data_IF_759442116645
#
_entry.id   IF_759442116645
#
_cell.length_a   1.000
_cell.length_b   1.000
_cell.length_c   1.000
_cell.angle_alpha   90.00
_cell.angle_beta   90.00
_cell.angle_gamma   90.00
#
_symmetry.space_group_name_H-M   'P 1'
#
loop_
_entity.id
_entity.type
_entity.pdbx_description
1 polymer ?
#
# COMPACT_ATOMS: atom_id res chain seq x y z
N UNK A 1 -3.21 3.35 2.73
CA UNK A 1 -2.94 2.24 3.29
C UNK A 1 -2.66 0.84 2.80
N UNK A 2 -3.75 0.34 2.15
CA UNK A 2 -4.07 -0.92 1.26
C UNK A 2 -3.30 -0.98 -0.35
N UNK A 3 -2.01 -0.89 -0.74
CA UNK A 3 -1.65 -0.63 -1.54
C UNK A 3 -0.48 -2.03 -2.48
N UNK A 4 -1.35 -2.14 -3.83
CA UNK A 4 -0.68 -3.59 -4.38
C UNK A 4 0.92 -3.84 -3.85
N UNK A 5 1.86 -3.17 -3.84
CA UNK A 5 3.16 -3.63 -3.39
C UNK A 5 3.25 -4.25 -1.81
N UNK A 6 2.25 -3.51 -0.84
CA UNK A 6 2.02 -4.28 0.44
C UNK A 6 1.54 -5.79 0.75
N UNK A 7 0.52 -6.06 -0.61
CA UNK A 7 0.46 -7.63 -0.60
C UNK A 7 1.20 -8.58 -0.82
N UNK A 8 2.49 -8.05 -1.41
CA UNK A 8 3.18 -8.88 -1.94
C UNK A 8 4.23 -8.93 -1.31
N UNK A 9 4.89 -8.30 -0.01
CA UNK A 9 5.87 -8.01 0.32
C UNK A 9 5.18 -8.67 1.87
N UNK A 10 3.70 -8.45 2.55
CA UNK A 10 3.02 -9.15 3.27
C UNK A 10 3.50 -10.98 3.41
N UNK A 11 3.17 -11.43 1.99
CA UNK A 11 3.29 -12.69 1.72
C UNK A 11 4.52 -12.94 1.95
N UNK A 12 5.53 -12.25 1.53
CA UNK A 12 7.12 -12.46 2.04
C UNK A 12 7.50 -12.49 2.83
N UNK A 13 7.16 -11.22 3.97
CA UNK A 13 7.64 -11.54 5.23
C UNK A 13 6.68 -12.91 6.15
N UNK A 14 5.24 -13.24 5.58
CA UNK A 14 4.65 -13.60 6.56
C UNK A 14 5.15 -15.53 6.30
N UNK A 15 5.84 -15.57 5.10
CA UNK A 15 6.55 -16.71 4.54
C UNK A 15 8.25 -17.25 5.35
N UNK A 16 8.31 -15.85 5.77
CA UNK A 16 10.29 -15.71 6.26
C UNK A 16 9.47 -16.34 7.56
N UNK A 17 8.59 -15.37 8.38
CA UNK A 17 8.45 -15.77 9.87
C UNK A 17 7.84 -16.56 10.50
N UNK A 18 6.81 -17.68 9.58
CA UNK A 18 6.29 -18.63 10.05
C UNK A 18 6.38 -19.60 8.72
N UNK A 19 6.60 -20.32 8.88
CA UNK A 19 7.01 -21.63 8.22
C UNK A 19 5.88 -22.87 8.51
N UNK A 20 4.98 -22.56 9.19
CA UNK A 20 4.07 -24.01 9.61
C UNK A 20 2.99 -23.92 8.99
N UNK A 21 1.75 -24.48 9.18
CA UNK A 21 0.62 -24.30 8.87
C UNK A 21 -0.15 -24.12 10.39
N UNK A 22 0.33 -24.64 11.23
CA UNK A 22 -0.21 -24.23 12.73
C UNK A 22 -0.15 -22.95 12.82
N UNK A 23 1.21 -22.22 12.36
CA UNK A 23 1.38 -20.85 12.80
C UNK A 23 0.15 -19.45 12.06
N UNK A 24 -0.46 -20.31 11.44
CA UNK A 24 -1.44 -19.37 10.67
C UNK A 24 -2.19 -18.51 11.61
N UNK A 25 -3.34 -18.79 12.71
CA UNK A 25 -3.56 -18.22 13.65
C UNK A 25 -2.83 -16.87 14.04
N UNK A 26 -1.69 -16.87 14.34
CA UNK A 26 -0.53 -16.04 14.49
C UNK A 26 -0.82 -14.80 13.52
N UNK A 27 -0.62 -15.25 12.23
CA UNK A 27 -0.56 -14.64 10.98
C UNK A 27 -1.53 -13.98 10.93
N UNK A 28 -2.84 -14.48 10.96
CA UNK A 28 -3.79 -13.63 10.90
C UNK A 28 -4.02 -13.25 11.52
N UNK A 29 -3.81 -12.98 13.02
CA UNK A 29 -4.07 -12.02 13.92
C UNK A 29 -3.20 -11.33 14.16
N UNK A 30 -1.64 -10.88 13.56
CA UNK A 30 -1.10 -9.78 13.51
C UNK A 30 -1.19 -8.74 11.72
N UNK A 31 -1.97 -9.71 11.02
CA UNK A 31 -2.79 -9.07 10.15
C UNK A 31 -3.89 -7.92 10.44
N UNK A 32 -4.29 -8.46 11.10
CA UNK A 32 -6.03 -7.82 11.93
C UNK A 32 -5.69 -6.78 12.48
N UNK A 33 -4.58 -6.88 13.45
CA UNK A 33 -4.02 -5.74 14.21
C UNK A 33 -3.38 -5.09 13.64
N UNK A 34 -2.76 -4.96 12.62
CA UNK A 34 -1.97 -4.05 11.28
C UNK A 34 -2.75 -3.28 11.01
N UNK A 35 -4.33 -3.91 10.27
CA UNK A 35 -4.62 -3.45 8.93
C UNK A 35 -6.24 -2.43 9.97
N UNK A 36 -6.00 -3.45 10.90
CA UNK A 36 -7.08 -2.47 12.34
C UNK A 36 -6.74 -1.02 12.64
N UNK A 37 -5.38 -1.01 13.15
CA UNK A 37 -4.70 0.25 13.54
C UNK A 37 -4.28 1.17 12.12
N UNK A 38 -3.77 0.12 11.00
CA UNK A 38 -3.80 1.69 9.59
C UNK A 38 -4.98 1.64 9.92
N UNK A 39 -6.28 0.68 9.28
CA UNK A 39 -7.52 1.67 9.17
C UNK A 39 -7.96 2.67 10.05
N UNK A 40 -7.50 2.83 11.42
CA UNK A 40 -7.96 3.76 12.41
C UNK A 40 -7.33 5.02 12.13
N UNK A 41 -6.23 4.91 11.43
CA UNK A 41 -5.02 6.23 11.48
C UNK A 41 -5.63 6.49 9.95
N UNK A 42 -6.18 5.88 9.46
CA UNK A 42 -6.58 6.45 7.64
C UNK A 42 -7.67 6.88 8.15
N UNK A 43 -8.86 6.53 8.75
CA UNK A 43 -9.84 7.40 8.96
C UNK A 43 -9.71 8.43 9.83
N UNK A 44 -9.03 8.54 10.60
CA UNK A 44 -8.66 9.48 11.46
C UNK A 44 -8.03 11.09 10.27
N UNK A 45 -7.44 10.48 10.14
CA UNK A 45 -6.66 11.74 9.00
C UNK A 45 -7.89 12.47 7.95
N UNK A 46 -8.75 11.22 7.00
CA UNK A 46 -9.92 11.39 6.18
C UNK A 46 -10.80 12.34 7.36
N UNK A 47 -11.44 12.14 8.45
CA UNK A 47 -12.36 12.67 8.92
C UNK A 47 -11.72 14.18 9.71
N UNK A 48 -10.25 14.50 10.01
CA UNK A 48 -9.82 15.22 10.08
C UNK A 48 -9.54 16.42 8.72
N UNK A 49 -8.89 15.67 7.68
CA UNK A 49 -9.11 16.77 6.16
C UNK A 49 -10.66 17.17 5.46
N UNK A 50 -11.34 16.34 5.88
CA UNK A 50 -12.88 16.62 5.99
C UNK A 50 -13.42 17.66 6.96
N UNK A 51 -13.21 18.47 8.02
CA UNK A 51 -13.35 19.93 8.95
C UNK A 51 -12.63 20.79 7.67
N UNK A 52 -11.49 21.13 7.19
CA UNK A 52 -10.93 22.14 6.72
C UNK A 52 -11.62 22.38 5.44
N UNK A 53 -11.91 23.51 5.07
CA UNK A 53 -12.27 24.73 4.03
C UNK A 53 -10.91 24.42 3.61
N UNK A 54 -10.17 24.35 3.38
CA UNK A 54 -9.24 23.97 2.10
C UNK A 54 -9.28 24.23 0.71
N UNK A 55 -9.07 25.28 0.00
CA UNK A 55 -9.57 24.90 -1.04
C UNK A 55 -8.62 24.72 -2.24
N UNK A 56 -7.38 24.67 -1.97
CA UNK A 56 -5.75 24.93 -2.65
C UNK A 56 -5.35 23.94 -1.77
N UNK A 57 -4.68 22.99 -1.64
CA UNK A 57 -3.47 22.35 -0.77
C UNK A 57 -2.47 22.23 -2.25
N UNK A 58 -1.54 23.00 -1.97
CA UNK A 58 -0.15 23.06 -3.20
C UNK A 58 1.07 22.57 -2.48
N UNK A 59 1.06 22.48 -1.07
CA UNK A 59 2.23 22.13 -0.18
C UNK A 59 1.94 21.19 0.91
N UNK A 60 2.90 20.29 1.28
CA UNK A 60 3.43 19.18 2.64
C UNK A 60 2.22 20.62 3.83
N UNK A 61 3.13 21.46 3.68
CA UNK A 61 2.41 22.71 4.80
C UNK A 61 1.31 22.77 4.90
N UNK A 62 0.71 22.85 3.40
CA UNK A 62 -0.86 22.96 3.79
C UNK A 62 -2.09 21.68 4.39
N UNK A 63 -1.24 20.64 4.41
CA UNK A 63 -1.96 19.50 4.98
C UNK A 63 -1.84 19.81 6.52
N UNK A 64 -1.11 20.57 7.35
CA UNK A 64 -1.07 20.89 8.60
C UNK A 64 -1.93 21.57 9.11
N UNK A 65 -2.88 22.29 8.19
CA UNK A 65 -3.70 23.06 8.58
C UNK A 65 -5.28 21.91 8.91
N UNK A 66 -5.15 21.28 8.57
CA UNK A 66 -5.95 20.05 8.90
C UNK A 66 -5.94 19.49 10.71
N UNK A 67 -4.61 19.67 10.71
CA UNK A 67 -3.91 19.80 12.50
C UNK A 67 -4.31 20.15 13.19
N UNK A 68 -4.59 22.02 12.60
CA UNK A 68 -4.56 23.05 13.51
C UNK A 68 -5.63 23.04 14.72
N UNK A 69 -6.46 22.71 14.24
CA UNK A 69 -7.66 22.75 15.57
C UNK A 69 -7.53 21.87 16.62
N UNK A 70 -6.49 20.79 16.45
CA UNK A 70 -6.42 19.70 17.34
C UNK A 70 -4.90 20.09 17.99
N UNK A 71 -3.56 20.13 17.27
CA UNK A 71 -2.45 20.77 17.78
C UNK A 71 -2.04 21.89 17.65
N UNK A 72 -3.03 22.82 17.69
CA UNK A 72 -2.16 24.20 17.04
C UNK A 72 -1.31 24.37 16.29
N UNK A 73 0.08 25.61 17.25
CA UNK A 73 0.99 25.96 16.27
C UNK A 73 1.88 24.33 16.54
N UNK A 74 1.78 23.59 16.89
CA UNK A 74 2.51 22.19 17.03
C UNK A 74 2.29 21.25 15.77
N UNK A 75 0.97 21.73 14.87
CA UNK A 75 0.91 21.28 13.80
C UNK A 75 1.60 20.70 12.78
N UNK A 76 2.42 21.66 12.29
CA UNK A 76 3.80 21.61 11.54
C UNK A 76 4.83 20.82 12.21
N UNK A 77 5.11 20.80 13.38
CA UNK A 77 5.74 19.70 13.84
C UNK A 77 5.38 18.19 13.80
N UNK A 78 4.34 18.16 14.38
CA UNK A 78 3.28 16.82 14.47
C UNK A 78 3.18 16.25 12.88
N UNK A 79 3.22 17.14 11.24
CA UNK A 79 3.37 17.08 10.07
C UNK A 79 4.50 16.51 9.63
N UNK A 80 5.48 17.31 10.09
CA UNK A 80 7.08 16.92 9.08
C UNK A 80 7.67 15.62 10.35
N UNK A 81 7.35 15.44 11.30
CA UNK A 81 7.51 13.87 11.71
C UNK A 81 7.09 12.86 11.37
N UNK A 82 5.66 12.94 10.96
CA UNK A 82 4.87 12.03 10.22
C UNK A 82 5.49 11.90 8.45
N UNK A 83 5.67 13.14 8.47
CA UNK A 83 6.24 13.16 6.89
C UNK A 83 7.63 12.08 6.73
N UNK A 84 8.42 12.53 7.77
CA UNK A 84 9.32 12.54 7.97
C UNK A 84 10.12 10.74 8.31
N UNK A 85 9.17 10.25 8.63
CA UNK A 85 8.87 8.90 9.30
C UNK A 85 8.20 7.78 8.00
N UNK A 86 6.83 8.26 7.50
CA UNK A 86 6.57 7.76 6.14
C UNK A 86 7.54 7.84 4.96
N UNK A 87 8.23 8.55 5.15
CA UNK A 87 9.28 8.22 4.05
C UNK A 87 10.52 7.80 4.08
N UNK A 88 11.07 7.67 5.40
CA UNK A 88 12.27 6.69 5.64
C UNK A 88 11.28 5.32 5.36
N UNK A 89 10.12 4.96 5.76
CA UNK A 89 9.14 3.66 5.85
C UNK A 89 9.01 3.57 4.55
N UNK A 90 8.91 4.17 3.79
CA UNK A 90 8.46 4.02 2.26
C UNK A 90 9.46 4.03 1.12
N UNK A 91 10.77 4.72 1.71
CA UNK A 91 12.23 4.06 1.03
C UNK A 91 12.57 2.81 1.34
N UNK A 92 12.37 2.04 2.08
CA UNK A 92 12.83 0.91 2.47
C UNK A 92 11.86 0.30 1.84
N UNK A 93 10.64 0.15 2.67
CA UNK A 93 9.83 -1.09 2.03
C UNK A 93 9.43 -1.17 -0.04
N UNK A 94 9.12 -0.33 -0.18
CA UNK A 94 8.69 -0.33 -1.70
C UNK A 94 9.73 -1.21 -2.45
N UNK A 95 11.30 -0.45 -2.37
CA UNK A 95 12.71 -1.14 -3.20
C UNK A 95 12.13 -2.53 -2.72
N UNK A 96 11.96 -2.91 -1.57
CA UNK A 96 11.93 -4.06 -0.73
C UNK A 96 10.96 -5.15 -1.43
N UNK A 97 10.04 -4.54 -1.47
CA UNK A 97 8.77 -5.73 -1.99
C UNK A 97 8.84 -5.41 -3.39
N UNK A 98 9.33 -4.69 -4.49
CA UNK A 98 9.64 -4.47 -5.67
C UNK A 98 10.80 -5.79 -5.87
N UNK A 99 11.91 -6.10 -4.68
CA UNK A 99 12.59 -7.03 -5.75
C UNK A 99 12.61 -7.91 -4.95
N UNK A 100 11.39 -8.80 -4.24
CA UNK A 100 10.76 -9.76 -3.81
C UNK A 100 10.01 -10.36 -4.81
N UNK A 101 9.26 -9.05 -5.46
CA UNK A 101 8.03 -9.36 -6.37
C UNK A 101 8.79 -9.79 -7.82
N UNK A 102 10.24 -9.18 -7.98
CA UNK A 102 10.72 -9.79 -9.30
C UNK A 102 11.66 -10.73 -9.00
N UNK A 103 12.42 -10.77 -8.17
CA UNK A 103 13.21 -12.08 -7.79
C UNK A 103 12.13 -13.25 -7.96
N UNK A 104 10.95 -13.28 -7.56
CA UNK A 104 10.01 -14.25 -7.56
C UNK A 104 9.37 -14.97 -8.82
N UNK A 105 8.88 -13.74 -9.55
CA UNK A 105 8.67 -14.04 -11.02
C UNK A 105 10.09 -14.89 -11.76
N UNK A 106 11.11 -14.19 -11.90
CA UNK A 106 12.39 -14.52 -12.53
C UNK A 106 13.19 -15.64 -12.16
N UNK A 107 12.05 -16.28 -10.76
CA UNK A 107 13.12 -17.64 -9.95
C UNK A 107 14.03 -17.28 -9.54
N UNK A 108 14.76 -16.17 -9.40
CA UNK A 108 15.87 -15.72 -8.50
C UNK A 108 15.84 -16.00 -7.34
N UNK A 109 16.83 -15.93 -6.52
CA UNK A 109 17.08 -15.95 -5.08
C UNK A 109 16.13 -14.69 -4.56
N UNK A 110 15.59 -14.98 -3.56
CA UNK A 110 14.66 -13.93 -2.58
C UNK A 110 15.52 -13.84 -1.64
N UNK A 111 16.57 -13.69 -1.72
CA UNK A 111 17.80 -13.76 -0.12
C UNK A 111 18.32 -12.45 -0.44
N UNK A 112 17.99 -11.60 0.67
CA UNK A 112 18.35 -10.25 0.66
C UNK A 112 19.79 -9.95 0.55
N UNK A 113 21.18 -11.34 0.55
CA UNK A 113 22.03 -10.79 0.36
C UNK A 113 22.52 -11.17 -1.63
N UNK A 114 22.08 -12.09 -2.43
CA UNK A 114 21.59 -11.80 -3.56
C UNK A 114 22.16 -10.77 -4.41
N UNK A 115 23.00 -11.13 -5.33
CA UNK A 115 22.89 -9.61 -6.09
C UNK A 115 21.86 -9.23 -7.00
N UNK A 116 20.85 -10.21 -7.71
CA UNK A 116 19.99 -9.68 -8.03
C UNK A 116 19.10 -8.98 -7.91
N UNK A 117 19.17 -9.15 -6.35
CA UNK A 117 17.94 -8.40 -5.37
C UNK A 117 18.38 -7.46 -5.29
N UNK A 118 20.05 -7.20 -4.72
CA UNK A 118 21.00 -6.03 -4.09
C UNK A 118 20.29 -4.50 -5.52
N UNK A 119 20.33 -5.06 -7.17
CA UNK A 119 20.37 -4.12 -8.27
C UNK A 119 18.82 -4.13 -8.54
N UNK A 120 17.93 -4.86 -8.18
CA UNK A 120 16.40 -4.10 -8.52
C UNK A 120 16.29 -3.50 -6.78
N UNK A 121 16.88 -3.69 -6.22
CA UNK A 121 16.91 -2.91 -5.16
C UNK A 121 16.67 -1.20 -5.08
N UNK A 122 18.58 -1.68 -5.19
CA UNK A 122 19.03 -0.09 -5.94
C UNK A 122 18.29 0.59 -7.05
N UNK A 123 18.03 -0.26 -7.89
CA UNK A 123 17.42 0.75 -9.14
C UNK A 123 16.35 1.57 -8.86
N UNK A 124 15.26 0.65 -8.09
CA UNK A 124 14.14 1.56 -7.93
C UNK A 124 14.52 2.24 -7.06
N UNK A 125 15.36 2.83 -5.81
CA UNK A 125 15.62 3.98 -4.90
C UNK A 125 16.45 4.57 -5.87
N UNK A 126 17.39 4.34 -7.31
CA UNK A 126 17.61 5.47 -8.23
C UNK A 126 16.87 5.84 -9.22
N UNK A 127 15.62 5.04 -9.14
CA UNK A 127 14.74 5.56 -9.68
C UNK A 127 13.96 6.89 -9.40
N UNK A 128 13.69 6.55 -8.02
CA UNK A 128 13.06 7.03 -6.73
C UNK A 128 13.78 8.75 -6.78
N UNK A 129 15.06 8.61 -6.71
CA UNK A 129 16.36 10.04 -6.35
C UNK A 129 15.90 10.60 -7.38
N UNK A 130 16.15 10.13 -8.77
CA UNK A 130 16.19 10.75 -10.54
C UNK A 130 14.74 11.60 -10.60
N UNK A 131 13.54 10.90 -9.94
CA UNK A 131 12.29 11.37 -9.48
C UNK A 131 12.52 12.60 -8.99
N UNK A 132 13.06 12.89 -7.72
CA UNK A 132 13.32 13.43 -7.02
C UNK A 132 13.93 13.84 -7.38
N UNK A 133 14.69 14.31 -8.21
CA UNK A 133 15.46 16.00 -8.74
C UNK A 133 14.76 16.47 -9.74
N UNK A 134 13.84 16.04 -10.19
CA UNK A 134 13.41 16.74 -11.56
C UNK A 134 12.71 18.02 -11.19
N UNK A 135 12.26 18.39 -9.99
CA UNK A 135 11.32 19.31 -9.25
C UNK A 135 10.38 19.59 -9.77
N UNK A 136 8.89 18.28 -10.12
CA UNK A 136 8.28 18.17 -9.58
C UNK A 136 7.62 18.19 -8.20
N UNK A 137 6.48 19.02 -8.35
CA UNK A 137 5.27 18.89 -7.22
C UNK A 137 5.26 17.37 -6.51
N UNK A 138 5.95 17.32 -5.34
CA UNK A 138 5.81 16.23 -4.23
C UNK A 138 4.15 15.60 -4.36
N UNK A 139 3.15 16.61 -4.20
CA UNK A 139 1.55 16.74 -4.21
C UNK A 139 1.29 15.65 -6.00
N UNK A 140 1.66 16.16 -7.13
CA UNK A 140 1.42 15.96 -8.08
C UNK A 140 1.92 13.95 -8.38
N UNK A 141 3.32 14.04 -8.14
CA UNK A 141 3.75 12.74 -7.69
C UNK A 141 2.80 12.11 -7.18
N UNK A 142 2.23 12.02 -5.48
CA UNK A 142 1.72 11.85 -4.84
C UNK A 142 0.46 10.87 -5.84
N UNK A 143 -0.65 11.69 -6.35
CA UNK A 143 -1.76 11.82 -7.19
C UNK A 143 -1.09 10.63 -8.47
N UNK A 144 -0.43 10.95 -9.03
CA UNK A 144 0.03 9.82 -9.89
C UNK A 144 0.22 8.70 -9.28
N UNK A 145 0.71 8.32 -8.44
CA UNK A 145 1.14 7.28 -7.55
C UNK A 145 -0.24 6.91 -6.90
N UNK A 146 -0.95 7.40 -6.86
CA UNK A 146 -2.63 7.08 -5.86
C UNK A 146 -3.52 6.76 -7.19
N UNK A 147 -3.71 7.26 -8.60
CA UNK A 147 -4.59 7.10 -9.71
C UNK A 147 -3.68 5.71 -10.26
N UNK A 148 -2.61 5.67 -10.19
CA UNK A 148 -1.90 4.14 -10.86
C UNK A 148 -2.27 2.99 -9.61
N UNK A 149 -1.79 3.00 -8.10
CA UNK A 149 -2.38 2.06 -7.54
C UNK A 149 -4.09 2.27 -7.08
N UNK A 150 -4.77 2.86 -7.44
CA UNK A 150 -6.37 2.28 -7.90
C UNK A 150 -6.53 1.72 -8.74
N UNK A 151 -6.10 1.75 -10.10
CA UNK A 151 -6.23 1.18 -11.43
C UNK A 151 -6.14 -0.34 -11.05
N UNK A 152 -4.64 -0.77 -10.87
CA UNK A 152 -3.98 -1.85 -10.02
C UNK A 152 -4.55 -2.35 -9.13
N UNK A 153 -5.58 -2.04 -8.28
CA UNK A 153 -6.12 -2.68 -7.03
C UNK A 153 -7.32 -3.63 -7.46
N UNK A 154 -8.08 -3.30 -8.22
CA UNK A 154 -9.01 -4.17 -8.99
C UNK A 154 -8.32 -5.28 -9.44
N UNK A 155 -7.30 -5.14 -10.77
CA UNK A 155 -6.75 -6.59 -11.43
C UNK A 155 -6.47 -7.58 -10.25
N UNK A 156 -5.87 -6.68 -9.43
CA UNK A 156 -4.64 -8.05 -8.00
C UNK A 156 -5.90 -8.36 -7.02
N UNK A 157 -7.18 -7.69 -7.10
CA UNK A 157 -7.55 -8.14 -5.78
C UNK A 157 -8.96 -9.59 -6.64
N UNK A 158 -9.09 -9.30 -7.98
CA UNK A 158 -9.57 -10.40 -8.89
C UNK A 158 -8.89 -11.73 -9.41
N UNK A 159 -7.13 -11.39 -9.64
CA UNK A 159 -6.39 -12.61 -9.21
C UNK A 159 -6.09 -13.06 -8.06
N UNK A 160 -6.39 -12.23 -7.35
CA UNK A 160 -5.95 -13.15 -5.79
C UNK A 160 -7.22 -14.00 -5.42
N UNK A 161 -8.50 -13.36 -5.93
CA UNK A 161 -9.76 -14.22 -5.74
C UNK A 161 -10.14 -15.49 -6.89
N UNK A 162 -9.19 -15.06 -7.60
CA UNK A 162 -9.22 -16.42 -8.75
C UNK A 162 -8.03 -17.57 -7.81
N UNK A 163 -7.35 -16.97 -7.34
CA UNK A 163 -6.29 -17.66 -6.73
C UNK A 163 -7.03 -18.40 -5.44
N UNK A 164 -7.56 -17.53 -5.20
CA UNK A 164 -7.93 -18.23 -3.48
C UNK A 164 -9.49 -19.62 -3.93
N UNK A 165 -9.73 -19.64 -5.29
CA UNK A 165 -10.99 -20.67 -5.90
C UNK A 165 -10.26 -21.52 -6.36
N UNK A 166 -8.36 -21.67 -6.72
CA UNK A 166 -8.00 -22.70 -7.16
C UNK A 166 -7.66 -23.99 -5.71
N UNK A 167 -8.49 -24.74 -6.18
CA UNK A 167 -8.47 -26.47 -5.52
C UNK A 167 -6.76 -26.80 -5.54
N UNK A 168 -6.35 -26.81 -6.36
CA UNK A 168 -5.23 -27.89 -6.96
C UNK A 168 -4.18 -27.06 -5.52
N UNK A 169 -3.92 -25.75 -5.81
CA UNK A 169 -3.23 -24.87 -4.61
C UNK A 169 -3.26 -24.87 -3.11
N UNK A 170 -4.97 -24.69 -2.98
CA UNK A 170 -5.47 -24.13 -1.34
C UNK A 170 -6.11 -25.41 -0.83
N UNK A 171 -5.88 -26.73 -1.26
CA UNK A 171 -6.70 -28.04 -0.67
C UNK A 171 -8.12 -27.27 -0.11
N UNK A 172 -7.88 -28.07 1.29
CA UNK A 172 -8.74 -27.72 2.32
C UNK A 172 -8.67 -26.15 2.57
N UNK A 173 -8.08 -25.16 2.32
CA UNK A 173 -7.91 -23.74 2.52
C UNK A 173 -8.76 -23.16 1.37
N UNK A 174 -9.15 -23.63 0.75
CA UNK A 174 -10.36 -23.18 -0.52
C UNK A 174 -11.19 -22.23 -0.18
N UNK A 175 -11.32 -21.31 -0.85
CA UNK A 175 -12.60 -20.25 -0.30
C UNK A 175 -14.24 -20.73 -0.54
N UNK A 176 -14.73 -20.10 0.85
CA UNK A 176 -16.03 -20.94 0.62
C UNK A 176 -16.52 -20.07 0.04
N UNK A 177 -18.34 -20.47 -0.28
CA UNK A 177 -19.39 -19.47 -0.71
C UNK A 177 -19.45 -18.11 -0.19
N UNK A 178 -19.69 -17.75 1.04
CA UNK A 178 -19.48 -16.99 2.26
C UNK A 178 -18.07 -15.97 1.84
N UNK A 179 -17.46 -16.34 2.09
CA UNK A 179 -15.54 -15.93 1.55
C UNK A 179 -15.13 -15.31 -0.15
N UNK A 180 -16.35 -16.22 -1.09
CA UNK A 180 -16.13 -15.67 -2.24
C UNK A 180 -17.10 -14.82 -2.73
N UNK A 181 -18.40 -14.65 -2.05
CA UNK A 181 -19.16 -13.67 -2.06
C UNK A 181 -18.82 -12.20 -1.48
N UNK A 182 -17.93 -12.03 -0.45
CA UNK A 182 -17.17 -11.07 0.10
C UNK A 182 -16.13 -10.69 -0.83
N UNK A 183 -14.83 -11.68 -1.46
CA UNK A 183 -14.29 -11.51 -2.20
C UNK A 183 -14.30 -10.73 -3.69
N UNK A 184 -15.78 -10.96 -3.97
CA UNK A 184 -16.82 -10.54 -5.33
C UNK A 184 -17.06 -9.17 -4.51
N UNK A 185 -17.62 -8.89 -4.05
CA UNK A 185 -17.87 -7.32 -3.52
C UNK A 185 -16.68 -5.95 -3.13
N UNK A 186 -15.57 -7.14 -2.69
CA UNK A 186 -14.12 -6.00 -2.50
C UNK A 186 -13.78 -5.81 -3.59
N UNK A 187 -13.71 -6.63 -4.90
CA UNK A 187 -13.62 -6.52 -6.10
C UNK A 187 -14.34 -5.28 -7.04
N UNK A 188 -15.94 -5.63 -6.25
CA UNK A 188 -16.82 -4.65 -7.54
C UNK A 188 -16.39 -2.92 -6.45
N UNK A 189 -16.38 -3.29 -5.24
CA UNK A 189 -16.49 -1.89 -4.85
C UNK A 189 -14.96 -1.56 -5.35
N UNK A 190 -13.53 -2.02 -5.51
CA UNK A 190 -12.25 -1.47 -5.99
C UNK A 190 -12.64 -0.98 -7.56
N UNK A 191 -13.56 -1.97 -8.38
CA UNK A 191 -13.47 -1.60 -9.36
C UNK A 191 -14.09 -0.12 -9.56
N UNK A 192 -15.63 -0.11 -8.95
CA UNK A 192 -15.76 1.06 -8.87
C UNK A 192 -15.57 2.50 -8.11
N UNK A 193 -14.65 2.26 -7.52
CA UNK A 193 -13.93 3.10 -6.73
C UNK A 193 -12.95 3.53 -8.32
N UNK A 194 -12.10 2.75 -8.90
CA UNK A 194 -11.09 3.19 -9.73
C UNK A 194 -12.39 3.98 -10.87
N UNK A 195 -12.92 3.59 -11.17
CA UNK A 195 -13.83 4.08 -12.29
C UNK A 195 -14.13 5.64 -12.10
N UNK A 196 -14.39 5.72 -10.99
CA UNK A 196 -15.15 7.08 -10.56
C UNK A 196 -13.97 8.24 -10.14
N UNK A 197 -12.56 7.32 -9.72
CA UNK A 197 -11.46 8.27 -9.93
C UNK A 197 -10.84 8.49 -10.93
N UNK A 198 -11.20 7.45 -12.41
CA UNK A 198 -10.89 7.76 -13.92
C UNK A 198 -11.81 9.16 -14.26
N UNK A 199 -13.13 9.00 -13.67
CA UNK A 199 -14.23 10.02 -14.06
C UNK A 199 -13.39 11.03 -13.46
N UNK A 200 -13.19 10.91 -12.56
CA UNK A 200 -12.80 12.87 -11.81
C UNK A 200 -11.65 13.72 -12.26
N UNK A 201 -11.00 12.65 -12.85
CA UNK A 201 -9.52 13.10 -13.66
C UNK A 201 -9.52 13.69 -15.09
N UNK A 202 -10.68 12.74 -15.96
CA UNK A 202 -10.83 12.58 -17.33
C UNK A 202 -12.06 13.88 -17.39
N UNK A 203 -13.03 14.33 -16.99
CA UNK A 203 -13.92 15.16 -16.86
C UNK A 203 -14.11 15.98 -15.67
#
# INVERSE_FOLDING_TARGET
TIVPYNLFLHTALVKEKWSHPSDLPHALKDMTVALTLGGLISLSVIITAAGVEASDIRSAADLALGLEPVFGSFANYFLAIGLFAAGITSTITAPLATAYVVCGCFGWSTDLKSNHFKWIWLFVILVGVLFSATGIQLITIIQFAQITNGLLLPIIAAVLLWLMNKSKLLGVFKYKAKQNALGLLIVFLALFLSLRTLYLIFL
#
